data_IF_862137779789
#
_entry.id   IF_862137779789
#
_cell.length_a   1.000
_cell.length_b   1.000
_cell.length_c   1.000
_cell.angle_alpha   90.00
_cell.angle_beta   90.00
_cell.angle_gamma   90.00
#
_symmetry.space_group_name_H-M   'P 1'
#
loop_
_entity.id
_entity.type
_entity.pdbx_description
1 polymer ?
#
# COMPACT_ATOMS: atom_id res chain seq x y z
N UNK A 1 13.69 3.76 -6.50
CA UNK A 1 13.03 5.27 -6.85
C UNK A 1 11.50 4.75 -7.47
N UNK A 2 10.54 5.34 -7.44
CA UNK A 2 9.53 4.97 -8.42
C UNK A 2 9.29 6.76 -9.03
N UNK A 3 8.97 6.99 -10.24
CA UNK A 3 8.64 8.05 -11.06
C UNK A 3 7.54 7.96 -11.62
N UNK A 4 6.76 9.27 -11.24
CA UNK A 4 5.22 8.96 -12.23
C UNK A 4 5.38 10.37 -13.46
N UNK A 5 5.74 10.25 -14.42
CA UNK A 5 5.79 11.30 -15.74
C UNK A 5 4.63 11.34 -16.01
N UNK A 6 3.65 12.89 -15.78
CA UNK A 6 2.33 12.80 -16.81
C UNK A 6 1.09 12.13 -16.60
N UNK A 7 0.94 11.44 -15.46
CA UNK A 7 0.28 10.46 -15.54
C UNK A 7 -1.46 11.06 -15.65
N UNK A 8 -1.66 10.50 -16.98
CA UNK A 8 -3.53 10.61 -16.95
C UNK A 8 -4.07 9.52 -17.25
N UNK A 9 -5.27 9.39 -16.15
CA UNK A 9 -6.28 8.17 -16.42
C UNK A 9 -7.78 8.72 -16.47
N UNK A 10 -7.95 8.08 -17.68
CA UNK A 10 -9.59 8.46 -18.06
C UNK A 10 -10.41 7.37 -18.28
N UNK A 11 -11.85 6.93 -17.74
CA UNK A 11 -12.44 5.82 -18.01
C UNK A 11 -13.76 6.28 -18.73
N UNK A 12 -13.79 5.15 -19.97
CA UNK A 12 -14.99 5.23 -20.67
C UNK A 12 -14.44 6.57 -21.79
N UNK A 13 -13.50 6.78 -22.25
CA UNK A 13 -13.35 8.12 -22.77
C UNK A 13 -13.60 8.07 -24.43
N UNK A 14 -14.07 9.36 -24.43
CA UNK A 14 -14.85 9.67 -25.87
C UNK A 14 -16.56 9.17 -25.33
N UNK A 15 -17.21 9.01 -24.62
CA UNK A 15 -18.49 8.32 -24.13
C UNK A 15 -18.96 9.78 -23.15
N UNK A 16 -20.19 9.02 -23.10
CA UNK A 16 -20.79 9.88 -22.23
C UNK A 16 -20.80 10.22 -21.04
N UNK A 17 -19.95 8.92 -20.27
CA UNK A 17 -19.53 8.40 -18.99
C UNK A 17 -18.18 8.80 -18.82
N UNK A 18 -17.88 9.43 -19.67
CA UNK A 18 -16.31 10.15 -19.68
C UNK A 18 -16.01 10.58 -18.29
N UNK A 19 -14.70 9.85 -17.52
CA UNK A 19 -14.21 10.53 -16.16
C UNK A 19 -12.79 10.14 -16.14
N UNK A 20 -12.32 11.69 -15.88
CA UNK A 20 -10.66 11.88 -15.35
C UNK A 20 -10.85 11.49 -14.21
N UNK A 21 -9.98 10.70 -13.56
CA UNK A 21 -9.90 10.29 -12.45
C UNK A 21 -8.42 10.54 -11.92
N UNK A 22 -7.27 10.51 -12.77
CA UNK A 22 -6.00 11.21 -12.85
C UNK A 22 -5.87 12.41 -13.84
N UNK A 23 -5.05 13.44 -13.49
CA UNK A 23 -4.92 14.53 -14.78
C UNK A 23 -3.26 15.08 -13.65
N UNK A 24 -2.72 14.86 -15.23
CA UNK A 24 -1.29 15.09 -14.93
C UNK A 24 -0.44 15.01 -13.76
N UNK A 25 -0.55 13.89 -13.55
CA UNK A 25 0.53 13.55 -12.24
C UNK A 25 1.79 13.34 -12.31
N UNK A 26 2.42 14.55 -11.41
CA UNK A 26 3.90 14.42 -12.19
C UNK A 26 4.64 14.13 -10.11
N UNK A 27 5.55 12.97 -10.10
CA UNK A 27 5.59 12.65 -8.55
C UNK A 27 6.96 11.73 -8.62
N UNK A 28 7.52 11.57 -7.91
CA UNK A 28 8.82 10.91 -7.97
C UNK A 28 9.25 10.78 -6.23
N UNK A 29 9.15 9.42 -5.95
CA UNK A 29 9.87 9.21 -5.01
C UNK A 29 11.22 8.60 -4.98
N UNK A 30 12.15 8.87 -3.43
CA UNK A 30 14.13 8.37 -3.78
C UNK A 30 13.23 6.90 -2.96
N UNK A 31 14.27 5.97 -2.99
CA UNK A 31 14.47 4.69 -2.73
C UNK A 31 14.79 5.09 -1.02
N UNK A 32 13.50 3.87 -0.33
CA UNK A 32 13.60 4.18 1.06
C UNK A 32 12.66 5.58 1.40
N UNK A 33 11.85 6.33 0.78
CA UNK A 33 11.26 6.94 1.33
C UNK A 33 9.42 6.62 1.89
N UNK A 34 9.56 6.73 2.75
CA UNK A 34 8.05 6.64 3.25
C UNK A 34 6.87 7.81 3.19
N UNK A 35 6.39 7.59 1.96
CA UNK A 35 5.08 8.71 1.82
C UNK A 35 3.49 8.12 2.16
N UNK A 36 2.71 9.47 2.96
CA UNK A 36 1.53 9.14 3.30
C UNK A 36 0.79 9.54 2.61
N UNK A 37 -0.32 9.32 1.48
CA UNK A 37 -1.33 9.91 0.72
C UNK A 37 -2.64 10.40 1.67
N UNK A 38 -2.87 11.74 1.49
CA UNK A 38 -4.32 11.71 1.84
C UNK A 38 -4.86 12.72 0.50
N UNK A 39 -6.52 12.79 1.10
CA UNK A 39 -7.30 12.93 0.23
C UNK A 39 -9.10 12.86 0.32
N UNK A 40 -9.77 13.44 0.10
CA UNK A 40 -11.37 12.71 0.01
C UNK A 40 -11.39 11.92 -0.56
N UNK A 41 -12.96 11.36 -0.43
CA UNK A 41 -13.09 10.12 -1.12
C UNK A 41 -13.59 10.82 -2.77
N UNK A 42 -13.12 9.88 -3.66
CA UNK A 42 -12.64 10.22 -5.23
C UNK A 42 -11.73 11.44 -5.56
N UNK A 43 -10.67 11.84 -4.41
CA UNK A 43 -9.56 12.23 -4.65
C UNK A 43 -8.54 11.85 -5.60
N UNK A 44 -8.75 10.33 -6.02
CA UNK A 44 -8.11 9.40 -6.72
C UNK A 44 -6.98 8.62 -6.64
N UNK A 45 -6.83 8.32 -5.18
CA UNK A 45 -5.68 7.66 -4.28
C UNK A 45 -5.78 6.33 -5.18
N UNK A 46 -7.15 5.28 -4.74
CA UNK A 46 -6.74 3.90 -5.41
C UNK A 46 -7.04 3.95 -6.81
N UNK A 47 -6.97 4.81 -7.63
CA UNK A 47 -6.86 4.56 -9.29
C UNK A 47 -5.10 4.76 -9.03
N UNK A 48 -4.78 6.10 -8.49
CA UNK A 48 -3.42 5.95 -8.57
C UNK A 48 -2.50 5.08 -8.36
N UNK A 49 -3.24 3.95 -7.24
CA UNK A 49 -3.05 2.56 -6.61
C UNK A 49 -2.76 1.46 -7.85
N UNK A 50 -4.04 1.74 -8.20
CA UNK A 50 -4.27 0.72 -9.41
C UNK A 50 -3.26 1.29 -10.38
N UNK A 51 -3.30 1.82 -10.61
CA UNK A 51 -2.18 2.75 -11.83
C UNK A 51 -0.94 2.26 -11.85
N UNK A 52 0.00 2.15 -10.23
CA UNK A 52 1.54 1.99 -10.35
C UNK A 52 1.32 0.58 -10.18
N UNK A 53 0.08 -0.18 -9.65
CA UNK A 53 0.13 -1.65 -9.59
C UNK A 53 -0.12 -2.84 -11.07
N UNK A 54 -0.15 -1.38 -11.96
CA UNK A 54 -0.67 -2.10 -13.26
C UNK A 54 -1.84 -2.79 -13.45
N UNK A 55 -2.80 -2.95 -12.55
CA UNK A 55 -4.06 -3.14 -12.61
C UNK A 55 -4.99 -2.09 -13.77
N UNK A 56 -4.61 -1.03 -13.83
CA UNK A 56 -4.72 0.51 -14.97
C UNK A 56 -3.94 1.12 -15.47
N UNK A 57 -4.03 1.21 -16.94
CA UNK A 57 -3.27 1.63 -17.60
C UNK A 57 -3.76 2.49 -17.93
N UNK A 58 -2.83 3.52 -17.55
CA UNK A 58 -2.64 5.00 -18.00
C UNK A 58 -3.12 5.35 -19.26
N UNK A 59 -3.69 6.44 -19.59
CA UNK A 59 -4.34 7.01 -20.71
C UNK A 59 -3.35 7.76 -21.75
N UNK A 60 -2.44 8.55 -20.58
CA UNK A 60 -1.37 9.35 -21.18
C UNK A 60 -0.19 8.98 -19.92
N UNK A 61 1.09 8.91 -20.52
CA UNK A 61 2.14 9.02 -19.48
C UNK A 61 3.13 8.04 -19.17
N UNK A 62 4.41 8.02 -18.59
CA UNK A 62 4.99 6.96 -18.48
C UNK A 62 5.00 6.93 -16.78
N UNK A 63 5.06 4.96 -16.11
CA UNK A 63 5.75 4.84 -14.83
C UNK A 63 7.21 4.38 -14.41
N UNK A 64 7.98 4.83 -14.21
CA UNK A 64 9.23 4.07 -13.90
C UNK A 64 9.66 3.34 -12.81
N UNK A 65 10.15 2.53 -12.25
CA UNK A 65 10.47 1.83 -11.19
C UNK A 65 12.22 1.25 -11.52
N UNK A 66 12.69 2.33 -10.63
CA UNK A 66 14.02 2.26 -10.61
C UNK A 66 14.91 2.42 -12.16
N UNK A 67 14.01 3.17 -13.05
CA UNK A 67 14.63 3.95 -13.81
C UNK A 67 13.92 2.63 -14.83
N UNK A 68 13.37 1.92 -14.91
CA UNK A 68 12.59 1.03 -15.64
C UNK A 68 11.36 1.53 -15.96
N UNK A 69 11.44 1.41 -17.28
CA UNK A 69 9.55 1.98 -17.96
C UNK A 69 8.81 0.27 -17.59
N UNK A 70 7.74 0.92 -16.84
CA UNK A 70 6.94 -0.75 -16.44
C UNK A 70 5.45 -0.41 -16.24
N UNK A 71 5.46 0.94 -17.78
CA UNK A 71 4.12 1.17 -17.94
C UNK A 71 2.91 0.42 -18.83
N UNK A 72 3.88 -0.39 -19.68
CA UNK A 72 3.03 -1.39 -20.82
C UNK A 72 3.10 -2.79 -19.68
N UNK A 73 3.71 -2.98 -18.11
CA UNK A 73 3.88 -4.11 -17.64
C UNK A 73 2.24 -4.13 -17.23
N UNK A 74 1.61 -5.71 -17.03
CA UNK A 74 0.36 -6.00 -16.45
C UNK A 74 0.55 -6.63 -15.08
N UNK A 75 -0.49 -6.01 -14.34
CA UNK A 75 -0.36 -6.33 -13.08
C UNK A 75 0.64 -7.76 -12.84
N UNK A 76 -0.09 -8.89 -12.81
CA UNK A 76 1.11 -10.11 -12.73
C UNK A 76 2.62 -9.68 -12.57
N UNK A 77 2.85 -9.02 -13.56
CA UNK A 77 3.96 -8.66 -14.32
C UNK A 77 4.88 -7.79 -13.06
N UNK A 78 4.22 -6.62 -12.69
CA UNK A 78 4.72 -5.42 -11.74
C UNK A 78 4.42 -6.42 -9.90
N UNK A 79 3.83 -7.70 -9.81
CA UNK A 79 3.44 -7.88 -8.24
C UNK A 79 4.87 -8.79 -7.85
N UNK A 80 5.87 -8.79 -8.55
CA UNK A 80 7.18 -9.44 -8.40
C UNK A 80 8.08 -8.67 -7.73
N UNK A 81 7.87 -6.96 -7.97
CA UNK A 81 8.64 -6.26 -7.60
C UNK A 81 7.52 -4.71 -6.53
N UNK A 82 6.33 -5.03 -6.89
CA UNK A 82 5.21 -4.22 -5.98
C UNK A 82 4.71 -5.08 -5.12
N UNK A 83 4.84 -5.18 -3.79
CA UNK A 83 4.12 -5.17 -3.03
C UNK A 83 2.83 -4.35 -2.59
N UNK A 84 1.39 -5.09 -2.57
CA UNK A 84 0.13 -4.64 -2.57
C UNK A 84 -0.56 -4.89 -1.18
N UNK A 85 -0.60 -4.06 -0.26
CA UNK A 85 -1.69 -4.59 1.10
C UNK A 85 -3.18 -3.76 0.81
N UNK A 86 -4.27 -4.66 1.07
CA UNK A 86 -5.14 -3.82 0.14
C UNK A 86 -6.23 -3.63 1.74
N UNK A 87 -7.41 -2.87 1.43
CA UNK A 87 -8.24 -2.24 2.45
C UNK A 87 -8.81 -3.71 3.35
N UNK A 88 -9.59 -4.62 2.45
CA UNK A 88 -10.00 -5.71 2.50
C UNK A 88 -8.74 -6.87 2.60
N UNK A 89 -8.38 -7.18 3.71
CA UNK A 89 -7.42 -8.63 4.03
C UNK A 89 -7.83 -9.56 3.22
N UNK A 90 -9.10 -9.81 2.92
CA UNK A 90 -9.42 -11.20 2.25
C UNK A 90 -9.05 -10.85 0.61
N UNK A 91 -9.11 -9.55 0.33
CA UNK A 91 -8.12 -9.74 -1.34
C UNK A 91 -6.50 -10.15 -1.42
N UNK A 92 -6.16 -10.52 -0.35
CA UNK A 92 -4.35 -10.33 -0.40
C UNK A 92 -4.19 -11.70 0.57
N UNK A 93 -5.47 -12.53 0.74
CA UNK A 93 -5.16 -14.25 1.04
C UNK A 93 -5.95 -14.79 0.44
N UNK A 94 -5.80 -16.19 0.65
CA UNK A 94 -6.57 -17.28 0.06
C UNK A 94 -7.14 -17.97 1.51
N UNK A 95 -8.49 -17.43 1.89
CA UNK A 95 -8.85 -18.29 3.38
C UNK A 95 -9.04 -19.52 3.47
N UNK A 96 -9.21 -20.24 2.60
CA UNK A 96 -9.45 -21.51 2.53
C UNK A 96 -8.14 -22.44 2.63
N UNK A 97 -7.21 -21.52 2.46
CA UNK A 97 -6.01 -22.12 2.73
C UNK A 97 -5.42 -21.88 4.13
N UNK A 98 -4.16 -22.95 4.48
CA UNK A 98 -3.44 -22.50 5.80
C UNK A 98 -2.34 -21.21 6.01
N UNK A 99 -2.26 -20.80 6.59
CA UNK A 99 -0.95 -19.74 6.63
C UNK A 99 0.51 -20.13 5.69
N UNK A 100 0.66 -21.67 6.13
CA UNK A 100 1.68 -21.76 5.44
C UNK A 100 1.69 -21.63 4.26
N UNK A 101 0.54 -22.37 3.42
CA UNK A 101 0.19 -22.44 2.18
C UNK A 101 0.14 -20.96 1.37
N UNK A 102 -0.40 -19.79 2.03
CA UNK A 102 -0.79 -18.60 2.19
C UNK A 102 0.93 -17.69 1.90
N UNK A 103 1.94 -17.99 2.88
CA UNK A 103 3.23 -17.45 2.83
C UNK A 103 3.88 -18.63 1.33
N UNK A 104 3.66 -19.84 1.32
CA UNK A 104 4.24 -20.41 0.11
C UNK A 104 4.40 -19.43 -1.51
N UNK A 105 2.91 -19.30 -1.44
CA UNK A 105 1.73 -18.65 -2.75
C UNK A 105 2.29 -17.00 -2.39
N UNK A 106 2.85 -16.32 -1.67
CA UNK A 106 3.56 -15.01 -1.40
C UNK A 106 5.23 -15.16 -1.64
N UNK A 107 5.75 -16.43 -1.37
CA UNK A 107 7.53 -16.40 -1.95
C UNK A 107 7.74 -17.11 -3.35
N UNK A 108 6.59 -17.56 -4.19
CA UNK A 108 6.38 -17.79 -5.41
C UNK A 108 7.11 -16.55 -6.12
N UNK A 109 8.18 -16.65 -6.71
CA UNK A 109 8.68 -15.20 -7.38
C UNK A 109 8.27 -15.96 -8.92
N UNK A 110 8.36 -17.39 -9.16
CA UNK A 110 8.93 -18.18 -10.20
C UNK A 110 7.71 -18.09 -10.75
N UNK A 111 7.54 -18.48 -12.71
CA UNK A 111 6.58 -19.06 -13.75
C UNK A 111 5.85 -20.23 -13.85
N UNK A 112 6.44 -20.83 -12.67
CA UNK A 112 6.50 -22.49 -13.07
C UNK A 112 5.56 -22.73 -11.26
N UNK A 113 4.36 -22.98 -10.84
CA UNK A 113 3.73 -23.56 -9.92
C UNK A 113 4.14 -24.98 -10.08
N UNK A 114 5.38 -25.35 -9.38
CA UNK A 114 5.33 -26.54 -9.04
C UNK A 114 4.99 -26.98 -7.44
N UNK A 115 3.40 -27.50 -7.61
CA UNK A 115 2.77 -27.80 -6.65
C UNK A 115 4.18 -29.36 -5.81
N UNK A 116 4.99 -28.48 -5.41
CA UNK A 116 5.78 -28.97 -4.62
C UNK A 116 5.61 -28.97 -3.08
N UNK A 117 5.75 -30.26 -2.30
CA UNK A 117 5.80 -29.71 -0.62
C UNK A 117 6.31 -28.70 0.14
N UNK A 118 5.95 -28.24 0.97
CA UNK A 118 6.77 -26.98 1.75
C UNK A 118 7.95 -27.73 1.94
N UNK A 119 9.13 -27.60 1.50
CA UNK A 119 10.26 -28.08 2.51
C UNK A 119 10.80 -27.69 3.87
N UNK A 120 11.09 -28.23 4.72
CA UNK A 120 11.42 -27.86 6.21
C UNK A 120 12.07 -26.46 6.39
N UNK A 121 13.17 -26.52 5.29
CA UNK A 121 13.82 -24.88 5.02
C UNK A 121 12.85 -23.93 5.22
N UNK A 122 11.66 -24.16 3.78
CA UNK A 122 11.05 -22.77 3.69
C UNK A 122 10.20 -22.87 5.34
N UNK A 123 9.74 -23.68 5.64
CA UNK A 123 8.78 -23.93 6.79
C UNK A 123 9.88 -23.50 7.98
N UNK A 124 10.74 -23.30 8.28
CA UNK A 124 11.54 -22.76 9.15
C UNK A 124 11.53 -21.10 9.26
N UNK A 125 11.89 -20.85 7.34
CA UNK A 125 12.03 -19.62 7.77
C UNK A 125 10.69 -18.73 8.00
N UNK A 126 9.43 -19.57 7.20
CA UNK A 126 8.40 -19.02 7.63
C UNK A 126 8.02 -18.60 8.88
N UNK A 127 8.16 -20.03 9.73
CA UNK A 127 8.50 -19.64 11.40
C UNK A 127 8.72 -18.66 12.17
N UNK A 128 10.05 -18.40 11.49
CA UNK A 128 11.12 -17.05 11.79
C UNK A 128 9.97 -15.62 11.21
N UNK A 129 9.85 -15.79 9.86
CA UNK A 129 8.83 -14.57 9.65
C UNK A 129 7.49 -13.83 10.46
N UNK A 130 7.00 -15.03 10.99
CA UNK A 130 5.69 -14.91 11.37
C UNK A 130 6.02 -14.61 12.67
N UNK A 131 6.63 -15.00 13.49
CA UNK A 131 7.41 -14.73 15.07
C UNK A 131 7.57 -13.19 14.51
N UNK A 132 8.13 -12.60 13.78
CA UNK A 132 8.25 -11.43 14.36
C UNK A 132 7.28 -10.59 14.32
N UNK A 133 6.05 -10.99 13.68
CA UNK A 133 4.63 -10.38 14.08
C UNK A 133 4.45 -10.70 15.54
N UNK A 134 5.19 -11.33 15.94
CA UNK A 134 4.44 -11.45 17.40
C UNK A 134 2.82 -11.80 17.99
N UNK A 135 2.70 -12.27 17.12
CA UNK A 135 1.02 -12.59 17.34
C UNK A 135 0.48 -14.19 17.22
N UNK A 136 1.40 -14.90 17.77
CA UNK A 136 1.13 -16.55 17.94
C UNK A 136 1.04 -17.57 16.42
N UNK A 137 0.96 -16.68 15.48
CA UNK A 137 0.76 -17.30 14.42
C UNK A 137 1.42 -17.97 13.95
N UNK A 138 2.99 -18.28 14.37
CA UNK A 138 4.16 -19.04 14.09
C UNK A 138 3.90 -20.39 14.71
N UNK A 139 3.08 -20.39 15.77
CA UNK A 139 2.37 -21.89 15.86
C UNK A 139 1.34 -22.67 15.30
N UNK A 140 0.67 -21.88 14.70
CA UNK A 140 -0.50 -21.47 14.00
C UNK A 140 -0.62 -22.05 12.52
N UNK A 141 0.44 -22.80 12.20
CA UNK A 141 1.25 -22.07 10.66
C UNK A 141 -0.08 -23.69 9.42
N UNK A 142 -0.60 -24.54 10.59
CA UNK A 142 -1.89 -25.39 9.57
C UNK A 142 -2.81 -24.79 9.89
N UNK A 143 -3.28 -23.86 10.84
CA UNK A 143 -4.56 -22.78 10.71
C UNK A 143 -4.66 -22.42 9.29
N UNK A 144 -6.18 -22.78 8.78
CA UNK A 144 -6.80 -21.76 7.91
C UNK A 144 -6.90 -20.52 8.14
N UNK A 145 -6.40 -19.59 6.97
CA UNK A 145 -6.56 -17.94 7.00
C UNK A 145 -7.89 -17.50 7.22
N UNK A 146 -8.84 -18.17 6.88
CA UNK A 146 -10.54 -17.99 7.20
C UNK A 146 -11.10 -17.76 8.53
N UNK A 147 -10.31 -18.26 9.45
CA UNK A 147 -10.42 -18.43 10.87
C UNK A 147 -10.08 -17.60 11.94
N UNK A 148 -8.80 -16.34 10.99
CA UNK A 148 -7.98 -15.63 11.97
C UNK A 148 -8.50 -14.42 11.81
N UNK A 149 -8.22 -13.85 13.15
CA UNK A 149 -9.44 -12.54 13.07
C UNK A 149 -9.03 -11.60 12.42
N UNK A 150 -9.55 -10.13 12.46
CA UNK A 150 -9.31 -9.38 11.21
C UNK A 150 -7.79 -8.77 11.33
N UNK A 151 -7.75 -8.60 12.78
CA UNK A 151 -5.69 -7.88 12.97
C UNK A 151 -4.98 -9.03 12.35
N UNK A 152 -5.37 -10.37 13.17
CA UNK A 152 -4.40 -11.28 12.33
C UNK A 152 -3.91 -11.48 11.12
N UNK A 153 -5.39 -11.59 10.34
CA UNK A 153 -4.91 -11.75 8.74
C UNK A 153 -4.68 -9.91 8.16
N UNK A 154 -4.64 -9.39 8.91
CA UNK A 154 -4.03 -8.14 8.15
C UNK A 154 -2.52 -7.86 8.57
N UNK A 155 -1.83 -8.25 9.49
CA UNK A 155 -0.39 -8.45 10.11
C UNK A 155 0.11 -9.94 9.24
N UNK A 156 -0.63 -10.90 8.90
CA UNK A 156 -0.24 -12.17 7.83
C UNK A 156 -0.11 -11.42 6.20
N UNK A 157 -1.65 -10.48 6.09
CA UNK A 157 -1.06 -10.27 4.38
C UNK A 157 -0.01 -9.00 4.24
N UNK A 158 0.19 -8.14 5.62
CA UNK A 158 1.52 -7.04 5.57
C UNK A 158 2.58 -8.30 5.01
N UNK A 159 2.75 -9.25 6.23
CA UNK A 159 3.97 -10.22 5.82
C UNK A 159 4.16 -10.58 4.76
N UNK A 160 3.11 -11.08 4.18
CA UNK A 160 2.78 -11.57 2.71
C UNK A 160 2.95 -10.45 1.84
N UNK A 161 2.67 -10.13 1.87
CA UNK A 161 3.18 -8.57 1.03
C UNK A 161 4.26 -7.97 0.86
N UNK A 162 5.25 -8.53 1.95
CA UNK A 162 7.10 -7.97 2.07
C UNK A 162 7.50 -8.90 2.50
N UNK A 163 7.14 -10.38 2.20
CA UNK A 163 7.98 -11.49 2.19
C UNK A 163 8.87 -11.72 0.98
N UNK A 164 8.26 -11.54 0.42
CA UNK A 164 9.20 -11.32 -1.28
C UNK A 164 10.55 -10.34 -1.26
N UNK A 165 10.10 -8.94 -0.26
CA UNK A 165 11.14 -7.84 -0.60
C UNK A 165 11.11 -7.02 -1.32
N UNK A 166 9.75 -6.99 -2.34
CA UNK A 166 9.31 -5.59 -3.08
C UNK A 166 10.06 -4.54 -3.32
N UNK A 167 10.57 -3.94 -3.89
CA UNK A 167 10.92 -2.95 -4.20
C UNK A 167 10.14 -1.57 -4.00
N UNK A 168 8.50 -1.70 -3.75
CA UNK A 168 7.79 -0.66 -3.82
C UNK A 168 6.38 -1.43 -3.44
N UNK A 169 6.62 -0.88 -1.83
CA UNK A 169 5.08 -1.36 -1.09
C UNK A 169 4.01 -0.01 -1.28
N UNK A 170 2.90 -0.90 -1.58
CA UNK A 170 1.09 -0.08 -1.51
C UNK A 170 0.42 -0.10 -0.81
N UNK A 171 0.16 0.36 0.43
CA UNK A 171 -0.65 0.38 1.40
C UNK A 171 -2.03 1.18 1.40
N UNK A 172 -3.26 0.40 0.97
CA UNK A 172 -4.30 1.08 0.32
C UNK A 172 -5.69 0.75 1.58
N UNK A 173 -5.45 2.06 2.62
CA UNK A 173 -5.97 2.11 3.45
C UNK A 173 -6.64 1.01 4.65
N UNK A 174 -4.90 0.32 4.84
CA UNK A 174 -4.78 -1.05 5.38
C UNK A 174 -5.47 -1.32 6.99
N UNK A 175 -5.74 -0.62 7.31
CA UNK A 175 -6.44 -0.26 8.88
C UNK A 175 -7.76 0.56 9.35
N UNK A 176 -8.51 0.28 8.36
CA UNK A 176 -9.48 1.20 8.34
C UNK A 176 -10.68 0.65 8.50
N UNK A 177 -10.69 -0.89 8.41
CA UNK A 177 -11.91 -2.26 9.05
C UNK A 177 -11.45 -3.12 10.18
N UNK A 178 -10.35 -2.01 11.05
CA UNK A 178 -10.04 -2.63 12.18
C UNK A 178 -10.37 -2.06 13.50
N UNK A 179 -9.99 -2.32 14.75
CA UNK A 179 -11.09 -1.62 15.60
C UNK A 179 -9.29 -0.59 15.85
N UNK A 180 -9.55 0.72 16.72
CA UNK A 180 -8.31 1.74 17.05
C UNK A 180 -7.58 0.92 17.27
N UNK A 181 -7.42 0.01 18.56
CA UNK A 181 -6.51 -0.59 19.16
C UNK A 181 -5.24 -1.70 18.65
N UNK A 182 -6.36 -2.42 17.43
CA UNK A 182 -5.42 -3.17 16.62
C UNK A 182 -5.10 -2.36 15.44
N UNK A 183 -5.52 -1.61 14.54
CA UNK A 183 -5.01 -0.64 14.18
C UNK A 183 -3.47 -0.17 13.79
N UNK A 184 -3.44 0.06 15.38
CA UNK A 184 -1.92 1.13 16.03
C UNK A 184 -1.31 -0.09 16.04
N UNK A 185 -1.53 -1.10 16.30
CA UNK A 185 -0.51 -2.45 16.49
C UNK A 185 -0.16 -2.91 15.19
N UNK A 186 -1.08 -2.44 13.95
CA UNK A 186 -0.64 -3.15 12.38
C UNK A 186 0.02 -2.45 12.24
N UNK A 187 -0.15 -0.85 12.50
CA UNK A 187 0.85 0.83 11.88
C UNK A 187 2.14 0.48 12.31
N UNK A 188 1.86 0.25 13.87
CA UNK A 188 3.72 -0.26 14.37
C UNK A 188 4.90 -1.43 13.46
N UNK A 189 3.31 -1.94 13.48
CA UNK A 189 4.21 -3.39 12.83
C UNK A 189 4.63 -3.27 11.52
N UNK A 190 4.13 -2.16 10.75
CA UNK A 190 4.27 -1.71 9.28
C UNK A 190 5.43 -1.06 9.47
N UNK A 191 5.72 0.15 10.25
CA UNK A 191 6.58 1.44 10.25
C UNK A 191 7.50 0.53 10.57
N UNK A 192 7.88 -0.68 11.39
CA UNK A 192 9.08 -1.39 11.90
C UNK A 192 9.54 -2.38 10.35
N UNK A 193 8.12 -3.03 9.83
CA UNK A 193 8.70 -3.73 8.66
C UNK A 193 9.39 -2.84 7.69
N UNK A 194 9.07 -1.95 7.30
CA UNK A 194 9.16 -0.77 6.34
C UNK A 194 10.55 -0.47 6.88
N UNK A 195 10.63 0.28 7.96
CA UNK A 195 12.08 0.42 8.48
C UNK A 195 13.50 -0.63 8.47
N UNK A 196 12.84 -1.62 8.84
CA UNK A 196 13.80 -2.84 9.12
C UNK A 196 14.38 -2.95 7.48
N UNK A 197 13.54 -3.27 6.83
CA UNK A 197 13.59 -3.59 5.09
C UNK A 197 14.33 -2.51 4.14
N UNK A 198 14.19 -1.16 4.58
CA UNK A 198 14.13 -0.04 3.95
C UNK A 198 13.41 0.21 2.71
N UNK A 199 12.06 -0.22 2.99
CA UNK A 199 11.61 -0.27 1.81
C UNK A 199 10.81 1.20 1.24
N UNK A 200 10.97 1.40 0.08
CA UNK A 200 10.23 2.38 -0.75
C UNK A 200 8.46 2.23 -0.71
N UNK A 201 8.09 3.34 0.37
CA UNK A 201 6.64 3.09 0.50
C UNK A 201 5.41 4.08 0.31
N UNK A 202 4.46 3.80 -0.56
CA UNK A 202 3.41 4.55 -0.26
C UNK A 202 2.03 4.38 0.41
N UNK A 203 1.31 4.86 1.44
CA UNK A 203 0.27 4.49 2.19
C UNK A 203 -0.77 5.49 2.31
N UNK A 204 -1.87 4.77 1.87
CA UNK A 204 -2.98 5.93 1.75
C UNK A 204 -3.88 5.78 3.25
N UNK A 205 -4.31 6.47 3.88
CA UNK A 205 -4.83 7.04 5.19
C UNK A 205 -5.86 8.32 5.17
N UNK A 206 -7.07 7.74 5.86
CA UNK A 206 -7.49 9.36 6.45
C UNK A 206 -7.43 9.60 7.14
N UNK A 207 -6.41 9.01 8.28
CA UNK A 207 -6.35 9.94 9.54
C UNK A 207 -4.71 10.75 9.60
N UNK A 208 -5.20 12.12 9.77
CA UNK A 208 -4.51 13.03 9.71
C UNK A 208 -3.04 12.62 10.38
N UNK A 209 -3.28 11.90 12.02
CA UNK A 209 -2.48 11.97 12.95
C UNK A 209 -1.09 10.51 11.87
N UNK A 210 -2.09 9.31 12.00
CA UNK A 210 -1.04 8.51 11.02
C UNK A 210 -0.41 9.26 9.48
N UNK A 211 -0.58 10.16 9.14
CA UNK A 211 -0.26 10.78 7.93
C UNK A 211 0.88 11.32 8.82
N UNK A 212 0.90 11.86 9.72
CA UNK A 212 2.48 12.30 10.42
C UNK A 212 3.15 12.11 11.27
N UNK A 213 2.68 10.76 11.43
CA UNK A 213 3.07 9.42 13.00
C UNK A 213 3.98 9.28 11.43
N UNK A 214 3.58 8.05 10.34
CA UNK A 214 4.12 6.96 9.84
C UNK A 214 5.35 7.58 8.61
N UNK A 215 4.33 8.61 8.03
CA UNK A 215 4.83 8.85 6.24
C UNK A 215 6.65 10.26 7.21
N UNK A 216 7.13 9.99 6.42
CA UNK A 216 8.56 10.90 5.80
C UNK A 216 7.61 12.06 5.15
N UNK A 217 6.99 12.24 4.14
CA UNK A 217 6.13 12.86 3.05
C UNK A 217 5.18 12.45 3.04
N UNK A 218 4.20 13.90 3.28
CA UNK A 218 2.89 14.31 2.70
C UNK A 218 2.20 14.47 1.62
N UNK A 219 1.83 13.40 0.61
CA UNK A 219 1.18 14.02 -0.81
C UNK A 219 -0.38 14.21 -0.37
N UNK A 220 -0.58 15.60 -1.04
CA UNK A 220 -2.05 15.58 -0.70
C UNK A 220 -2.75 15.62 -2.04
N UNK A 221 -4.12 14.86 -2.49
CA UNK A 221 -4.49 14.50 -3.55
C UNK A 221 -5.90 14.93 -3.40
N UNK A 222 -6.08 15.69 -4.66
CA UNK A 222 -8.13 16.62 -4.53
C UNK A 222 -8.26 16.34 -6.60
N UNK A 223 -9.51 15.51 -6.45
CA UNK A 223 -10.13 15.86 -8.17
C UNK A 223 -9.05 15.26 -8.99
N UNK A 224 -8.32 13.51 -8.37
CA UNK A 224 -7.13 13.25 -9.74
C UNK A 224 -5.82 13.89 -9.89
N UNK A 225 -5.43 15.32 -8.88
CA UNK A 225 -4.52 15.64 -9.14
C UNK A 225 -3.31 15.46 -7.77
N UNK A 226 -2.53 15.49 -7.96
CA UNK A 226 -0.96 16.26 -6.47
C UNK A 226 -1.44 17.84 -6.17
N UNK A 227 -2.06 18.19 -5.14
CA UNK A 227 -2.08 19.56 -4.99
C UNK A 227 -0.82 20.08 -4.24
N UNK A 228 -0.36 19.23 -3.34
CA UNK A 228 0.32 19.42 -2.44
C UNK A 228 1.49 18.52 -1.69
N UNK A 229 2.91 18.33 -1.94
CA UNK A 229 3.77 17.76 -1.21
C UNK A 229 4.77 18.12 0.09
N UNK A 230 4.16 18.04 0.76
CA UNK A 230 4.92 18.37 2.01
C UNK A 230 6.14 17.44 2.34
N UNK A 231 6.98 17.32 2.27
CA UNK A 231 8.43 17.29 2.50
C UNK A 231 8.59 17.05 3.74
N UNK A 232 9.63 16.54 4.00
CA UNK A 232 10.98 16.55 5.35
C UNK A 232 10.85 17.32 6.21
N UNK A 233 11.17 18.27 5.66
CA UNK A 233 11.83 19.56 6.33
C UNK A 233 10.35 20.50 7.01
N UNK A 234 9.49 20.47 6.24
CA UNK A 234 8.11 21.32 6.26
C UNK A 234 7.19 20.59 7.13
N UNK A 235 7.55 18.93 7.54
CA UNK A 235 6.70 17.93 8.27
C UNK A 235 6.88 18.14 9.75
N UNK A 236 8.38 18.42 10.11
CA UNK A 236 8.79 18.23 11.11
C UNK A 236 7.80 19.18 12.53
N UNK A 237 7.51 20.24 11.97
CA UNK A 237 7.15 21.48 12.95
C UNK A 237 5.52 21.42 12.59
N UNK A 238 5.05 20.73 11.77
CA UNK A 238 3.20 20.74 11.49
C UNK A 238 3.01 19.74 12.56
N UNK A 239 1.75 20.55 13.44
CA UNK A 239 0.87 19.46 14.17
C UNK A 239 -0.59 19.41 13.25
N UNK A 240 -1.48 17.58 13.90
CA UNK A 240 -2.43 17.81 13.43
C UNK A 240 -2.89 19.01 12.82
N UNK A 241 -3.59 19.87 13.86
CA UNK A 241 -4.28 20.70 13.46
C UNK A 241 -3.98 21.73 12.63
N UNK A 242 -2.76 21.88 12.32
CA UNK A 242 -2.18 22.88 10.89
C UNK A 242 -1.97 21.83 10.09
N UNK A 243 -2.04 20.29 9.98
CA UNK A 243 -2.24 19.62 8.90
C UNK A 243 -3.53 19.81 8.56
N UNK A 244 -4.55 19.54 9.12
CA UNK A 244 -6.25 20.04 8.60
C UNK A 244 -6.71 21.27 8.32
N UNK A 245 -5.82 22.70 8.58
CA UNK A 245 -6.36 23.82 7.98
C UNK A 245 -5.27 23.87 7.10
N UNK A 246 -4.03 23.04 6.53
CA UNK A 246 -3.97 23.13 5.22
C UNK A 246 -4.52 22.19 4.23
N UNK A 247 -5.00 21.07 4.95
CA UNK A 247 -5.81 20.73 4.19
C UNK A 247 -6.97 21.25 3.38
N UNK A 248 -7.98 21.81 4.40
CA UNK A 248 -8.95 22.38 3.94
C UNK A 248 -9.16 23.42 3.70
N UNK A 249 -7.72 24.38 3.76
CA UNK A 249 -7.33 25.62 2.79
C UNK A 249 -6.82 25.33 1.36
N UNK A 250 -6.36 23.95 1.20
CA UNK A 250 -6.07 24.12 -0.55
C UNK A 250 -7.41 23.46 -1.26
N UNK A 251 -8.32 22.28 -0.16
CA UNK A 251 -8.64 21.54 -0.70
C UNK A 251 -10.36 22.05 -0.70
N UNK A 252 -10.82 22.84 0.37
CA UNK A 252 -11.95 24.08 0.12
C UNK A 252 -13.03 22.59 0.44
N UNK A 253 -12.25 21.18 1.19
CA UNK A 253 -12.89 20.47 2.03
C UNK A 253 -12.83 20.15 3.30
N UNK A 254 -14.15 20.73 4.01
CA UNK A 254 -14.11 20.95 5.62
C UNK A 254 -15.29 20.18 5.78
N UNK A 255 -15.30 18.81 5.33
CA UNK A 255 -15.83 17.43 5.78
C UNK A 255 -15.39 16.59 7.04
N UNK A 256 -16.43 16.36 8.01
CA UNK A 256 -15.37 16.21 9.53
C UNK A 256 -15.06 14.78 9.66
N UNK A 257 -14.90 14.11 7.99
CA UNK A 257 -14.61 12.46 8.32
C UNK A 257 -12.76 12.55 8.12
N UNK A 258 -12.78 13.19 7.87
CA UNK A 258 -11.43 13.08 7.47
C UNK A 258 -10.45 14.03 8.72
N UNK A 259 -10.82 14.58 9.62
CA UNK A 259 -10.60 15.40 10.61
C UNK A 259 -10.91 14.53 12.25
N UNK A 260 -11.31 13.73 12.00
CA UNK A 260 -10.91 12.55 13.30
C UNK A 260 -10.34 11.21 12.95
#
# INVERSE_FOLDING_TARGET
>A
MLELQDISVVFHPKTIDEKVALSHINFRIEDGDFVTIIGSNGAGKSTLFQTISGAVTPYHGHIFLNQQDITSLKEHKRSRFIGRLFQDPLKGTAPSMTIAENLALAGCQEHYFHLRPILAKQRQQMYMALKELNLGLEERMDTKVGVLSGGQRQALSLLMATYAKPQLLLLDEHTAALDPQTASKVLELTAKIVKKYHMTTLMVTHNMHDALTYGQKIMIMKEGQIIDVIDRERKKDLTVEQLIHLYSSKTHDYNDRILL
#
